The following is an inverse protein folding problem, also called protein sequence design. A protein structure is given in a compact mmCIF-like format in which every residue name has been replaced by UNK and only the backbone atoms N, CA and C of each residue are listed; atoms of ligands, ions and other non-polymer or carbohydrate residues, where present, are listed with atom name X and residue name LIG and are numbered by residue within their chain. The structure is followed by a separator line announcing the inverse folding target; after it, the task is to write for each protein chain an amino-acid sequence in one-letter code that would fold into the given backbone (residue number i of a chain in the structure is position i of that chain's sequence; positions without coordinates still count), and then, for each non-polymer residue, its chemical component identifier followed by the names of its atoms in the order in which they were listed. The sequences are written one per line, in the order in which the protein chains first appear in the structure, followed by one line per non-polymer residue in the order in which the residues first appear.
data_IF_078421247222
#
_entry.id   IF_078421247222
#
_cell.length_a   1.000
_cell.length_b   1.000
_cell.length_c   1.000
_cell.angle_alpha   90.00
_cell.angle_beta   90.00
_cell.angle_gamma   90.00
#
_symmetry.space_group_name_H-M   'P 1'
#
loop_
_entity.id
_entity.type
_entity.pdbx_description
1 polymer ?
#
# COMPACT_ATOMS: atom_id res chain seq x y z
N UNK A 1 1.67 1.64 55.95
CA UNK A 1 2.51 2.80 55.51
C UNK A 1 2.46 2.74 53.91
N UNK A 2 1.19 3.75 53.20
CA UNK A 2 1.61 3.76 51.54
C UNK A 2 2.26 5.02 51.20
N UNK A 3 3.31 4.67 50.49
CA UNK A 3 3.89 5.86 49.53
C UNK A 3 3.18 6.26 48.76
N UNK A 4 3.37 7.99 48.33
CA UNK A 4 2.37 8.25 47.00
C UNK A 4 3.10 7.90 46.55
N UNK A 5 3.03 8.11 44.87
CA UNK A 5 3.42 7.78 43.49
C UNK A 5 2.75 9.42 43.19
N UNK A 6 4.03 10.41 42.83
CA UNK A 6 3.99 11.15 42.06
C UNK A 6 4.48 10.86 40.66
N UNK A 7 2.71 11.08 39.58
CA UNK A 7 3.03 10.90 38.74
C UNK A 7 2.60 12.35 37.86
N UNK A 8 3.47 13.22 37.89
CA UNK A 8 3.79 14.18 36.67
C UNK A 8 4.81 14.20 35.87
N UNK A 9 3.99 12.93 34.91
CA UNK A 9 5.30 13.44 33.60
C UNK A 9 4.45 14.25 32.88
N UNK A 10 5.11 15.28 32.85
CA UNK A 10 4.65 16.58 31.44
C UNK A 10 4.99 16.09 30.74
N UNK A 11 4.44 16.01 29.71
CA UNK A 11 5.25 15.30 27.76
C UNK A 11 5.72 16.86 27.61
N UNK A 12 6.71 16.65 27.50
CA UNK A 12 7.16 17.80 26.62
C UNK A 12 6.46 17.84 25.13
N UNK A 13 6.87 18.86 25.20
CA UNK A 13 6.99 19.26 23.58
C UNK A 13 7.39 18.87 22.88
N UNK A 14 7.00 18.17 21.79
CA UNK A 14 7.29 17.08 20.24
C UNK A 14 8.84 18.27 19.45
N UNK A 15 9.98 18.26 19.76
CA UNK A 15 10.94 19.21 19.18
C UNK A 15 10.65 19.21 17.84
N UNK A 16 10.87 20.36 17.26
CA UNK A 16 10.66 21.07 15.62
C UNK A 16 11.36 19.89 14.96
N UNK A 17 12.41 18.84 14.89
CA UNK A 17 12.93 17.66 14.36
C UNK A 17 11.76 16.37 13.92
N UNK A 18 11.18 16.14 15.42
CA UNK A 18 10.29 15.48 15.91
C UNK A 18 8.99 15.79 15.10
N UNK A 19 8.60 17.04 14.64
CA UNK A 19 7.87 17.49 14.16
C UNK A 19 7.62 17.15 12.56
N UNK A 20 8.99 17.41 12.30
CA UNK A 20 9.52 17.73 10.68
C UNK A 20 9.70 15.89 10.46
N UNK A 21 9.86 15.17 11.20
CA UNK A 21 9.71 13.69 10.91
C UNK A 21 9.01 13.02 10.47
N UNK A 22 7.45 13.39 11.74
CA UNK A 22 5.97 13.14 11.37
C UNK A 22 5.05 13.41 10.06
N UNK A 23 5.82 15.05 9.78
CA UNK A 23 5.12 15.45 8.72
C UNK A 23 5.71 14.50 6.85
N UNK A 24 7.27 14.53 7.43
CA UNK A 24 7.68 14.07 6.51
C UNK A 24 7.34 12.70 5.82
N UNK A 25 7.21 11.75 7.40
CA UNK A 25 6.36 10.19 7.38
C UNK A 25 4.91 10.56 6.80
N UNK A 26 4.49 11.24 6.83
CA UNK A 26 2.88 11.54 7.02
C UNK A 26 3.21 11.60 5.11
N UNK A 27 3.98 12.54 4.31
CA UNK A 27 3.80 12.44 3.12
C UNK A 27 4.44 11.27 2.26
N UNK A 28 5.31 10.74 2.70
CA UNK A 28 5.95 9.50 1.43
C UNK A 28 4.47 8.86 1.83
N UNK A 29 3.79 8.15 3.01
CA UNK A 29 2.72 7.76 3.05
C UNK A 29 1.47 7.66 2.28
N UNK A 30 1.39 9.49 2.27
CA UNK A 30 0.28 9.62 1.30
C UNK A 30 0.48 8.96 -0.03
N UNK A 31 1.80 9.68 -0.60
CA UNK A 31 2.10 9.28 -2.43
C UNK A 31 1.96 7.46 -2.24
N UNK A 32 2.66 6.77 -1.39
CA UNK A 32 2.11 5.44 -1.63
C UNK A 32 0.89 5.32 -1.57
N UNK A 33 -0.03 5.41 -0.69
CA UNK A 33 -1.41 5.80 -1.29
C UNK A 33 -1.91 6.35 -2.27
N UNK A 34 -1.87 7.26 -2.35
CA UNK A 34 -2.00 7.57 -3.78
C UNK A 34 -1.62 6.41 -5.12
N UNK A 35 -0.81 5.96 -5.05
CA UNK A 35 -0.01 4.91 -5.77
C UNK A 35 -0.77 3.72 -5.82
N UNK A 36 -1.18 3.14 -4.43
CA UNK A 36 -2.13 2.14 -5.01
C UNK A 36 -3.77 2.58 -5.26
N UNK A 37 -3.65 3.85 -4.16
CA UNK A 37 -5.15 3.84 -5.37
C UNK A 37 -5.57 3.92 -6.77
N UNK A 38 -4.93 4.61 -7.15
CA UNK A 38 -4.28 4.67 -8.69
C UNK A 38 -4.21 3.19 -9.38
N UNK A 39 -3.55 2.34 -8.88
CA UNK A 39 -3.14 1.09 -9.37
C UNK A 39 -4.85 0.26 -9.19
N UNK A 40 -5.24 0.55 -8.09
CA UNK A 40 -6.33 -0.42 -7.76
C UNK A 40 -7.76 0.69 -8.85
N UNK A 41 -7.78 1.07 -8.86
CA UNK A 41 -8.95 2.10 -10.09
C UNK A 41 -8.68 1.21 -11.30
N UNK A 42 -7.87 1.66 -11.94
CA UNK A 42 -7.09 0.15 -12.97
C UNK A 42 -7.20 -1.02 -13.13
N UNK A 43 -6.90 -1.63 -12.06
CA UNK A 43 -7.59 -2.73 -11.93
C UNK A 43 -8.49 -2.75 -11.90
N UNK A 44 -9.32 -2.47 -11.49
CA UNK A 44 -10.90 -2.73 -10.98
C UNK A 44 -11.41 -2.82 -12.60
N UNK A 45 -11.02 -1.26 -13.30
CA UNK A 45 -11.63 -1.03 -14.59
C UNK A 45 -11.38 -2.18 -15.95
N UNK A 46 -9.95 -2.92 -15.90
CA UNK A 46 -9.81 -3.88 -16.87
C UNK A 46 -10.46 -5.11 -16.19
N UNK A 47 -10.43 -5.65 -15.09
CA UNK A 47 -11.48 -6.28 -14.47
C UNK A 47 -13.10 -6.70 -15.13
N UNK A 48 -13.34 -5.14 -14.83
CA UNK A 48 -15.02 -4.63 -15.18
C UNK A 48 -14.84 -5.06 -16.92
N UNK A 49 -13.89 -4.73 -17.68
CA UNK A 49 -14.15 -4.69 -19.05
C UNK A 49 -13.73 -6.48 -19.22
N UNK A 50 -13.12 -7.04 -18.94
CA UNK A 50 -12.58 -8.47 -19.32
C UNK A 50 -14.24 -9.18 -18.75
N UNK A 51 -14.94 -8.87 -17.65
CA UNK A 51 -16.50 -9.52 -16.98
C UNK A 51 -17.38 -9.09 -17.87
N UNK A 52 -17.57 -8.32 -18.63
CA UNK A 52 -18.21 -7.64 -19.46
C UNK A 52 -18.17 -8.36 -21.17
N UNK A 53 -16.49 -8.97 -21.16
CA UNK A 53 -16.96 -9.29 -22.50
C UNK A 53 -16.67 -10.87 -22.23
N UNK A 54 -16.68 -11.42 -20.98
CA UNK A 54 -17.27 -12.77 -20.62
C UNK A 54 -19.00 -12.84 -20.48
N UNK A 55 -18.98 -12.24 -20.05
CA UNK A 55 -20.45 -12.12 -20.46
C UNK A 55 -21.05 -12.14 -21.10
N UNK A 56 -20.56 -11.01 -22.38
CA UNK A 56 -21.31 -11.28 -23.82
C UNK A 56 -20.56 -12.32 -24.52
N UNK A 57 -19.36 -13.30 -24.23
CA UNK A 57 -19.36 -14.32 -24.59
C UNK A 57 -20.57 -15.84 -24.18
N UNK A 58 -20.44 -15.51 -22.65
CA UNK A 58 -21.75 -16.44 -22.33
C UNK A 58 -22.92 -16.22 -23.23
N UNK A 59 -23.37 -15.47 -23.34
CA UNK A 59 -24.55 -15.12 -23.74
C UNK A 59 -24.58 -15.34 -25.50
N UNK A 60 -23.58 -15.67 -25.79
CA UNK A 60 -23.30 -16.09 -27.43
C UNK A 60 -23.04 -17.48 -27.25
N UNK A 61 -22.75 -18.31 -26.45
CA UNK A 61 -22.64 -19.67 -26.40
C UNK A 61 -24.18 -20.31 -26.84
N UNK A 62 -23.23 -21.49 -27.90
CA UNK A 62 -24.64 -22.53 -28.35
C UNK A 62 -24.54 -23.98 -28.23
N UNK A 63 -23.66 -23.71 -26.90
CA UNK A 63 -23.76 -25.47 -26.00
C UNK A 63 -22.62 -25.30 -24.92
N UNK A 64 -23.14 -26.62 -24.28
CA UNK A 64 -22.75 -26.46 -22.74
C UNK A 64 -21.09 -26.65 -22.48
N UNK A 65 -20.65 -27.08 -24.00
CA UNK A 65 -19.00 -26.81 -24.39
C UNK A 65 -18.00 -25.32 -24.17
N UNK A 66 -18.95 -24.83 -25.52
CA UNK A 66 -18.45 -23.66 -25.67
C UNK A 66 -18.36 -22.74 -24.10
N UNK A 67 -19.59 -22.85 -23.78
CA UNK A 67 -20.19 -22.26 -22.07
C UNK A 67 -18.81 -22.43 -21.22
N UNK A 68 -18.27 -24.37 -21.01
CA UNK A 68 -17.51 -24.36 -20.28
C UNK A 68 -16.11 -23.93 -20.91
N UNK A 69 -15.79 -23.57 -21.98
CA UNK A 69 -14.51 -22.83 -22.64
C UNK A 69 -14.59 -21.74 -22.10
N UNK A 70 -15.33 -21.17 -22.20
CA UNK A 70 -15.55 -20.14 -21.73
C UNK A 70 -15.01 -19.47 -20.15
N UNK A 71 -16.05 -20.23 -19.72
CA UNK A 71 -15.84 -20.22 -18.59
C UNK A 71 -14.61 -20.78 -17.46
N UNK A 72 -14.23 -21.73 -18.33
CA UNK A 72 -12.50 -22.03 -17.85
C UNK A 72 -11.97 -20.87 -18.05
N UNK A 73 -11.43 -20.21 -19.19
CA UNK A 73 -10.84 -19.75 -19.81
C UNK A 73 -10.51 -18.19 -18.57
N UNK A 74 -12.14 -17.66 -18.32
CA UNK A 74 -12.42 -16.99 -17.34
C UNK A 74 -11.78 -16.66 -16.18
N UNK A 75 -12.04 -18.02 -15.68
CA UNK A 75 -11.37 -18.25 -13.75
C UNK A 75 -9.75 -18.56 -13.93
N UNK A 76 -9.06 -18.95 -15.39
CA UNK A 76 -7.25 -19.12 -15.38
C UNK A 76 -7.02 -17.38 -15.36
N UNK A 77 -7.79 -16.58 -15.64
CA UNK A 77 -7.27 -15.55 -16.58
C UNK A 77 -7.36 -14.17 -14.68
N UNK A 78 -8.65 -14.73 -14.23
CA UNK A 78 -9.01 -13.79 -13.31
C UNK A 78 -7.91 -14.75 -11.85
N UNK A 79 -8.18 -15.58 -12.16
CA UNK A 79 -6.87 -16.28 -10.74
C UNK A 79 -5.72 -15.23 -11.32
N UNK A 80 -4.70 -15.49 -12.60
CA UNK A 80 -4.00 -15.10 -13.05
C UNK A 80 -3.83 -13.57 -12.02
N UNK A 81 -5.35 -12.58 -12.79
CA UNK A 81 -4.49 -10.85 -12.87
C UNK A 81 -4.78 -11.06 -11.27
N UNK A 82 -5.58 -11.50 -10.14
CA UNK A 82 -5.73 -11.44 -9.08
C UNK A 82 -4.29 -11.59 -7.81
N UNK A 83 -3.74 -12.64 -8.79
CA UNK A 83 -2.37 -12.69 -7.70
C UNK A 83 -1.17 -12.23 -8.01
N UNK A 84 -0.94 -11.66 -9.76
CA UNK A 84 -0.13 -10.70 -9.81
C UNK A 84 -1.05 -9.25 -8.96
N UNK A 85 -2.13 -8.81 -9.05
CA UNK A 85 -2.40 -7.40 -8.25
C UNK A 85 -1.84 -7.67 -7.05
N UNK A 86 -2.48 -8.64 -6.29
CA UNK A 86 -1.86 -8.72 -4.34
C UNK A 86 -0.83 -8.40 -4.76
N UNK A 87 0.30 -9.24 -5.31
CA UNK A 87 1.65 -9.73 -5.16
C UNK A 87 1.98 -8.22 -5.60
N UNK A 88 1.81 -7.10 -6.37
CA UNK A 88 2.54 -6.27 -6.85
C UNK A 88 2.21 -5.06 -5.82
N UNK A 89 0.78 -5.23 -5.36
CA UNK A 89 0.25 -4.75 -3.84
C UNK A 89 1.52 -4.92 -2.61
N UNK A 90 1.50 -6.18 -2.33
CA UNK A 90 2.47 -6.20 -1.35
C UNK A 90 4.06 -5.50 -1.62
N UNK A 91 4.51 -5.66 -2.55
CA UNK A 91 5.67 -5.12 -3.44
C UNK A 91 5.59 -3.75 -3.09
N UNK A 92 4.70 -3.02 -3.13
CA UNK A 92 4.70 -1.72 -3.40
C UNK A 92 4.57 -0.80 -2.13
N UNK A 93 3.80 -1.88 -1.36
CA UNK A 93 3.63 -1.55 0.35
C UNK A 93 5.08 -1.77 0.80
N UNK A 94 5.60 -2.99 0.47
CA UNK A 94 6.96 -3.10 1.30
C UNK A 94 8.12 -2.18 0.65
N UNK A 95 7.95 -1.69 -0.39
CA UNK A 95 8.73 -0.43 -0.71
C UNK A 95 8.37 0.77 -0.25
N UNK A 96 7.65 1.57 -0.16
CA UNK A 96 6.70 2.44 0.97
C UNK A 96 7.31 2.55 2.11
N UNK A 97 7.46 1.39 2.68
CA UNK A 97 7.89 0.68 3.65
C UNK A 97 9.18 1.20 3.92
N UNK A 98 10.31 0.75 3.80
CA UNK A 98 11.52 0.37 3.04
C UNK A 98 11.71 2.20 3.12
N UNK A 99 11.44 2.79 2.11
CA UNK A 99 11.80 4.42 1.77
C UNK A 99 11.16 5.08 3.06
N UNK A 100 10.56 4.81 3.76
CA UNK A 100 10.20 5.88 5.15
C UNK A 100 10.76 5.30 5.65
N UNK A 101 11.77 4.06 5.98
CA UNK A 101 12.45 3.52 7.23
C UNK A 101 13.65 3.97 7.00
N UNK A 102 14.05 4.54 5.28
CA UNK A 102 15.79 4.80 5.03
C UNK A 102 15.52 6.21 5.42
N UNK A 103 14.83 7.55 5.04
CA UNK A 103 14.77 8.89 5.08
C UNK A 103 14.76 9.19 6.53
N UNK A 104 13.79 8.51 7.59
CA UNK A 104 13.77 8.26 9.29
C UNK A 104 15.67 8.36 9.22
N UNK A 105 16.32 7.61 8.76
CA UNK A 105 17.91 7.42 9.04
C UNK A 105 18.83 8.43 8.97
N UNK A 106 18.23 8.76 7.41
CA UNK A 106 19.24 9.67 7.05
C UNK A 106 18.88 10.99 8.09
N UNK A 107 17.86 11.39 8.48
CA UNK A 107 16.72 12.60 9.38
C UNK A 107 18.11 12.62 10.52
N UNK A 108 18.79 10.94 11.35
CA UNK A 108 19.10 10.81 12.55
C UNK A 108 20.72 11.10 12.57
N UNK A 109 21.33 11.14 11.28
CA UNK A 109 22.73 11.27 10.36
C UNK A 109 23.21 12.20 10.67
N UNK A 110 22.56 13.32 10.43
CA UNK A 110 22.70 14.81 10.21
C UNK A 110 23.11 15.22 11.39
N UNK A 111 23.11 15.33 12.94
CA UNK A 111 22.92 15.64 14.03
C UNK A 111 24.46 15.21 14.84
N UNK A 112 25.37 15.01 14.14
CA UNK A 112 26.78 14.18 15.32
C UNK A 112 27.90 15.12 14.45
N UNK A 113 27.82 15.81 13.18
CA UNK A 113 29.03 16.14 12.53
C UNK A 113 29.28 17.90 12.91
N UNK A 114 28.60 18.44 13.47
CA UNK A 114 28.66 19.33 14.09
C UNK A 114 29.39 19.98 15.20
N UNK A 115 30.04 19.22 15.97
CA UNK A 115 30.46 19.20 17.33
C UNK A 115 31.61 19.62 17.08
N UNK A 116 31.81 21.07 17.58
CA UNK A 116 33.87 21.70 17.87
C UNK A 116 34.29 20.62 18.25
N UNK A 117 35.25 20.10 18.44
CA UNK A 117 35.90 19.67 19.54
C UNK A 117 36.93 21.07 20.28
#
# INVERSE_FOLDING_TARGET
MRKPVKTDAKAEPATPAMTAAMMAFNSAMLQAWQDIMSDSARFLTERLHQDLDTQRALLACKSATELLQVQSAFFKTAMADYADYATGLRERLAAATKDTMEDARSGFSRGYDDVPL
#
